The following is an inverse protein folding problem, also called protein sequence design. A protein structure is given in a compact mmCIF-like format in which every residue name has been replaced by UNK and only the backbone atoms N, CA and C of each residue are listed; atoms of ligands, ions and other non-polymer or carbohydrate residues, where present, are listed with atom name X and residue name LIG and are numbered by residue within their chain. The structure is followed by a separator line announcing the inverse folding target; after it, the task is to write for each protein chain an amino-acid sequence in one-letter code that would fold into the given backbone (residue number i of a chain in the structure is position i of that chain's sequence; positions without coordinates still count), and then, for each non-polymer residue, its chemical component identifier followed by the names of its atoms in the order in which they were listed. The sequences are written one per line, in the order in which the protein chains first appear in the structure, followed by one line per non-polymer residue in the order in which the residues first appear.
data_IF_785103078937
#
_entry.id   IF_785103078937
#
_cell.length_a   1.000
_cell.length_b   1.000
_cell.length_c   1.000
_cell.angle_alpha   90.00
_cell.angle_beta   90.00
_cell.angle_gamma   90.00
#
_symmetry.space_group_name_H-M   'P 1'
#
loop_
_entity.id
_entity.type
_entity.pdbx_description
1 polymer ?
#
# COMPACT_ATOMS: atom_id res chain seq x y z
N UNK A 1 -4.98 20.12 -11.21
CA UNK A 1 -5.43 19.14 -11.14
C UNK A 1 -4.37 17.68 -11.41
N UNK A 2 -4.59 17.14 -10.71
CA UNK A 2 -3.27 15.49 -11.20
C UNK A 2 -3.64 15.11 -12.31
N UNK A 3 -4.98 14.40 -12.57
CA UNK A 3 -5.57 13.82 -13.39
C UNK A 3 -5.65 15.02 -15.03
N UNK A 4 -5.69 16.20 -14.67
CA UNK A 4 -5.90 16.95 -15.98
C UNK A 4 -3.65 16.90 -16.42
N UNK A 5 -3.19 16.90 -15.62
CA UNK A 5 -1.74 17.24 -16.11
C UNK A 5 -1.50 15.35 -16.79
N UNK A 6 -2.01 14.28 -15.76
CA UNK A 6 -1.71 13.13 -17.09
C UNK A 6 -2.46 13.52 -18.22
N UNK A 7 -3.82 13.81 -18.37
CA UNK A 7 -4.63 13.90 -19.82
C UNK A 7 -3.61 14.85 -20.92
N UNK A 8 -2.99 16.01 -20.11
CA UNK A 8 -2.43 16.74 -20.98
C UNK A 8 -0.60 16.60 -21.37
N UNK A 9 -0.37 15.42 -20.53
CA UNK A 9 0.60 14.91 -21.10
C UNK A 9 0.52 13.83 -22.23
N UNK A 10 -0.87 12.92 -21.67
CA UNK A 10 -0.97 11.84 -23.09
C UNK A 10 -1.54 12.62 -24.01
N UNK A 11 -1.83 14.04 -24.27
CA UNK A 11 -2.28 14.61 -25.31
C UNK A 11 -1.00 15.12 -26.14
N UNK A 12 0.12 15.39 -25.10
CA UNK A 12 1.36 16.22 -25.97
C UNK A 12 1.66 14.97 -26.57
N UNK A 13 2.10 13.90 -26.17
CA UNK A 13 2.53 12.72 -26.71
C UNK A 13 1.80 11.84 -27.68
N UNK A 14 0.72 12.35 -27.99
CA UNK A 14 -0.02 11.85 -29.23
C UNK A 14 0.36 12.72 -30.43
N UNK A 15 0.24 14.09 -29.98
CA UNK A 15 0.11 15.33 -30.36
C UNK A 15 1.40 15.53 -31.00
N UNK A 16 2.84 15.60 -30.53
CA UNK A 16 3.82 16.22 -30.73
C UNK A 16 4.80 14.27 -30.74
N UNK A 17 4.98 13.69 -32.20
CA UNK A 17 5.35 12.55 -32.01
C UNK A 17 7.24 13.21 -31.66
N UNK A 18 7.91 14.09 -32.48
CA UNK A 18 9.23 14.92 -31.72
C UNK A 18 9.12 14.43 -30.59
N UNK A 19 8.15 14.74 -29.75
CA UNK A 19 8.58 14.39 -28.29
C UNK A 19 8.32 13.74 -27.55
N UNK A 20 7.81 12.39 -28.46
CA UNK A 20 7.51 11.12 -27.84
C UNK A 20 9.08 10.40 -28.15
N UNK A 21 9.52 10.86 -29.46
CA UNK A 21 11.11 10.38 -29.65
C UNK A 21 11.75 10.31 -28.93
N UNK A 22 12.11 11.79 -28.19
CA UNK A 22 13.08 11.99 -27.54
C UNK A 22 13.00 11.97 -26.47
N UNK A 23 11.66 11.08 -25.85
CA UNK A 23 11.66 10.77 -24.73
C UNK A 23 12.20 9.43 -24.22
N UNK A 24 11.23 8.68 -25.35
CA UNK A 24 11.39 7.25 -25.49
C UNK A 24 12.88 6.65 -26.43
N UNK A 25 13.78 7.67 -26.68
CA UNK A 25 15.05 7.26 -26.92
C UNK A 25 16.06 7.29 -25.61
N UNK A 26 15.63 7.55 -24.27
CA UNK A 26 15.97 7.62 -23.24
C UNK A 26 15.65 6.57 -22.41
N UNK A 27 14.83 5.56 -23.08
CA UNK A 27 14.11 4.89 -21.96
C UNK A 27 14.04 3.56 -22.57
N UNK A 28 15.02 2.45 -22.09
CA UNK A 28 15.16 1.44 -22.71
C UNK A 28 13.82 0.06 -22.00
N UNK A 29 13.41 0.00 -21.21
CA UNK A 29 12.28 0.19 -20.87
C UNK A 29 11.11 0.34 -19.17
N UNK A 30 10.17 0.09 -19.54
CA UNK A 30 8.97 0.66 -18.67
C UNK A 30 8.18 -0.28 -17.99
N UNK A 31 8.74 0.37 -16.53
CA UNK A 31 7.71 -1.49 -15.70
C UNK A 31 6.57 -0.55 -14.81
N UNK A 32 5.48 -1.14 -14.98
CA UNK A 32 4.47 -0.50 -13.98
C UNK A 32 3.93 -1.57 -13.32
N UNK A 33 3.57 -1.18 -11.85
CA UNK A 33 3.71 -2.04 -10.90
C UNK A 33 2.02 -1.57 -10.28
N UNK A 34 1.54 -2.20 -9.50
CA UNK A 34 -0.08 -1.90 -9.34
C UNK A 34 -0.91 -1.73 -10.47
N UNK A 35 -0.74 -2.13 -11.44
CA UNK A 35 -1.56 -2.09 -12.54
C UNK A 35 -3.09 -2.33 -12.68
N UNK A 36 -3.49 -2.97 -11.68
CA UNK A 36 -4.91 -3.41 -12.01
C UNK A 36 -5.48 -1.69 -10.99
N UNK A 37 -4.87 -0.94 -10.55
CA UNK A 37 -5.07 0.52 -9.85
C UNK A 37 -4.72 1.50 -10.81
N UNK A 38 -4.85 1.34 -12.05
CA UNK A 38 -4.59 1.85 -13.27
C UNK A 38 -5.84 2.75 -14.05
N UNK A 39 -5.83 3.89 -13.76
CA UNK A 39 -6.95 4.24 -14.62
C UNK A 39 -7.35 4.67 -15.78
N UNK A 40 -7.53 4.86 -17.13
CA UNK A 40 -7.72 4.92 -18.35
C UNK A 40 -6.80 5.99 -19.26
N UNK A 41 -6.45 7.64 -17.90
CA UNK A 41 -6.03 8.36 -18.53
C UNK A 41 -4.31 7.97 -18.46
N UNK A 42 -4.13 7.27 -17.36
CA UNK A 42 -2.41 6.53 -17.02
C UNK A 42 -2.75 5.38 -18.13
N UNK A 43 -3.72 4.51 -18.28
CA UNK A 43 -2.99 3.52 -19.52
C UNK A 43 -3.29 4.59 -20.64
N UNK A 44 -3.67 5.57 -20.71
CA UNK A 44 -3.43 6.05 -22.23
C UNK A 44 -1.53 6.80 -22.25
N UNK A 45 -1.29 7.40 -21.24
CA UNK A 45 -0.09 7.55 -21.05
C UNK A 45 0.89 6.42 -21.42
N UNK A 46 1.22 5.30 -20.61
CA UNK A 46 1.80 4.31 -20.51
C UNK A 46 1.67 3.77 -22.23
N UNK A 47 0.66 3.39 -22.73
CA UNK A 47 0.70 2.99 -23.99
C UNK A 47 0.74 3.81 -25.27
N UNK A 48 0.94 4.85 -24.78
CA UNK A 48 1.37 5.58 -25.82
C UNK A 48 3.34 5.66 -26.09
N UNK A 49 3.69 5.58 -24.83
CA UNK A 49 5.58 4.96 -24.48
C UNK A 49 5.80 3.44 -25.29
N UNK A 50 4.64 2.66 -24.85
CA UNK A 50 4.46 1.06 -25.05
C UNK A 50 4.71 1.22 -26.80
N UNK A 51 3.44 1.68 -27.82
CA UNK A 51 3.32 1.76 -28.76
C UNK A 51 4.61 2.62 -29.90
N UNK A 52 4.99 3.63 -28.91
CA UNK A 52 6.44 3.44 -29.55
C UNK A 52 7.60 2.87 -29.35
N UNK A 53 7.58 1.51 -29.41
CA UNK A 53 8.09 0.58 -29.10
C UNK A 53 8.58 0.58 -27.97
N UNK A 54 8.75 0.86 -26.93
CA UNK A 54 9.57 0.65 -25.55
C UNK A 54 8.90 -0.64 -24.88
N UNK A 55 10.06 -1.61 -24.83
CA UNK A 55 9.41 -2.33 -23.87
C UNK A 55 8.98 -2.41 -22.85
N UNK A 56 7.70 -2.83 -22.49
CA UNK A 56 6.68 -2.86 -20.90
C UNK A 56 6.36 -3.91 -20.48
N UNK A 57 7.19 -4.16 -19.03
CA UNK A 57 6.72 -5.34 -18.16
C UNK A 57 5.54 -4.42 -17.39
N UNK A 58 4.18 -5.41 -17.04
CA UNK A 58 3.23 -4.93 -16.15
C UNK A 58 3.33 -5.96 -15.21
N UNK A 59 2.78 -5.59 -14.27
CA UNK A 59 2.95 -6.26 -12.94
C UNK A 59 1.90 -5.66 -11.88
N UNK A 60 0.90 -6.99 -11.78
CA UNK A 60 -0.26 -6.63 -11.10
C UNK A 60 -1.07 -7.69 -10.85
N UNK A 61 -2.29 -7.48 -9.52
CA UNK A 61 -2.52 -8.48 -9.38
C UNK A 61 -4.58 -8.16 -9.19
N UNK A 62 -5.52 -8.91 -9.96
CA UNK A 62 -6.78 -7.98 -10.16
C UNK A 62 -7.32 -8.49 -8.95
N UNK A 63 -7.02 -8.98 -7.81
CA UNK A 63 -7.40 -9.64 -6.58
C UNK A 63 -7.83 -8.58 -5.90
N UNK A 64 -6.74 -7.58 -6.15
CA UNK A 64 -6.03 -6.25 -5.14
C UNK A 64 -6.70 -5.31 -5.66
N UNK A 65 -7.16 -5.29 -6.64
CA UNK A 65 -8.23 -4.07 -7.03
C UNK A 65 -9.10 -3.46 -6.50
N UNK A 66 -8.68 -2.72 -5.74
CA UNK A 66 -9.79 -2.08 -4.49
C UNK A 66 -9.63 -0.48 -4.97
N UNK A 67 -9.06 0.48 -6.08
CA UNK A 67 -8.74 1.59 -6.66
C UNK A 67 -10.25 2.27 -7.01
N UNK A 68 -11.00 1.68 -7.42
CA UNK A 68 -12.43 1.41 -8.18
C UNK A 68 -12.93 3.36 -8.06
N UNK A 69 -12.92 3.64 -7.08
CA UNK A 69 -13.59 4.47 -6.51
C UNK A 69 -12.69 6.20 -7.15
N UNK A 70 -11.06 6.01 -7.36
CA UNK A 70 -10.35 6.86 -7.81
C UNK A 70 -10.32 6.81 -8.92
N UNK A 71 -11.15 5.63 -10.07
CA UNK A 71 -11.31 5.48 -11.26
C UNK A 71 -10.40 4.66 -11.45
N UNK A 72 -9.27 3.76 -11.23
CA UNK A 72 -9.35 2.64 -11.01
C UNK A 72 -9.77 1.57 -12.58
N UNK A 73 -9.49 0.98 -13.58
CA UNK A 73 -10.84 -0.03 -14.35
C UNK A 73 -9.56 -1.19 -14.17
N UNK A 74 -10.03 -2.20 -13.90
CA UNK A 74 -9.28 -3.95 -13.57
C UNK A 74 -9.78 -4.49 -15.04
N UNK A 75 -10.43 -3.74 -15.67
CA UNK A 75 -10.78 -4.49 -17.10
C UNK A 75 -9.51 -3.94 -17.84
N UNK A 76 -8.64 -2.96 -18.34
CA UNK A 76 -7.72 -2.60 -18.97
C UNK A 76 -6.52 -4.03 -18.61
N UNK A 77 -6.36 -4.44 -17.30
CA UNK A 77 -5.71 -5.59 -16.71
C UNK A 77 -5.99 -6.45 -17.28
N UNK A 78 -7.29 -6.81 -17.63
CA UNK A 78 -8.14 -8.35 -18.00
C UNK A 78 -7.66 -8.22 -19.64
N UNK A 79 -8.38 -6.79 -20.40
CA UNK A 79 -7.92 -6.82 -21.74
C UNK A 79 -6.73 -7.20 -22.91
N UNK A 80 -5.65 -6.79 -21.28
CA UNK A 80 -4.34 -6.69 -21.77
C UNK A 80 -3.85 -8.52 -21.73
N UNK A 81 -4.18 -8.86 -20.54
CA UNK A 81 -3.83 -9.95 -20.27
C UNK A 81 -4.49 -10.94 -21.29
N UNK A 82 -5.59 -10.89 -21.39
CA UNK A 82 -6.44 -11.56 -22.49
C UNK A 82 -5.71 -11.21 -24.20
N UNK A 83 -5.19 -10.25 -24.31
CA UNK A 83 -4.40 -10.42 -25.79
C UNK A 83 -2.80 -10.48 -25.49
N UNK A 84 -2.57 -10.95 -24.47
CA UNK A 84 -0.91 -11.44 -24.81
C UNK A 84 -1.21 -12.72 -23.74
N UNK A 85 -1.93 -13.86 -24.00
CA UNK A 85 -1.92 -14.68 -22.72
C UNK A 85 -0.57 -15.81 -22.58
N UNK A 86 0.30 -15.81 -23.52
CA UNK A 86 1.49 -16.29 -23.55
C UNK A 86 2.63 -15.70 -23.08
N UNK A 87 2.63 -14.45 -22.90
CA UNK A 87 3.24 -13.40 -22.43
C UNK A 87 3.00 -13.21 -20.41
N UNK A 88 1.94 -14.07 -20.19
CA UNK A 88 1.49 -13.68 -18.70
C UNK A 88 2.29 -15.04 -17.90
N UNK A 89 3.04 -14.48 -16.86
CA UNK A 89 3.53 -15.43 -16.13
C UNK A 89 3.26 -15.32 -14.55
N UNK A 90 2.84 -15.76 -13.66
CA UNK A 90 2.09 -15.68 -12.21
C UNK A 90 3.18 -15.76 -11.61
N UNK A 91 3.23 -14.81 -10.65
CA UNK A 91 4.23 -14.77 -9.78
C UNK A 91 3.77 -15.63 -8.37
N UNK A 92 4.07 -16.81 -8.22
CA UNK A 92 3.77 -17.96 -7.25
C UNK A 92 4.41 -18.35 -6.21
N UNK A 93 5.82 -17.55 -6.40
CA UNK A 93 7.11 -17.34 -4.97
C UNK A 93 6.60 -16.37 -4.22
N UNK A 94 6.56 -16.19 -2.97
CA UNK A 94 6.63 -15.51 -2.02
C UNK A 94 7.77 -15.32 -0.99
N UNK A 95 8.32 -13.77 -1.14
CA UNK A 95 9.67 -13.97 -0.53
C UNK A 95 9.04 -12.99 0.54
N UNK A 96 8.33 -12.54 1.06
CA UNK A 96 7.40 -11.74 2.23
C UNK A 96 7.56 -11.83 3.45
N UNK A 97 6.58 -13.16 3.39
CA UNK A 97 5.71 -13.60 4.26
C UNK A 97 5.82 -14.68 4.84
N UNK A 98 6.11 -15.30 5.90
CA UNK A 98 5.83 -16.56 6.47
C UNK A 98 5.02 -17.50 5.92
N UNK A 99 5.58 -18.99 6.22
CA UNK A 99 5.02 -20.36 5.50
C UNK A 99 3.49 -20.03 5.90
N UNK A 100 3.45 -19.93 7.23
CA UNK A 100 2.11 -19.97 7.76
C UNK A 100 1.20 -19.14 7.76
N UNK A 101 1.81 -17.60 7.61
CA UNK A 101 0.43 -16.77 6.77
C UNK A 101 -0.03 -16.86 5.59
N UNK A 102 1.60 -17.60 4.77
CA UNK A 102 0.63 -17.82 3.35
C UNK A 102 -0.27 -18.78 3.32
N UNK A 103 0.16 -20.02 3.82
CA UNK A 103 -1.38 -20.61 4.35
C UNK A 103 -2.52 -20.38 4.61
N UNK A 104 -2.38 -19.29 5.67
CA UNK A 104 -3.80 -18.78 5.89
C UNK A 104 -4.16 -17.98 4.51
N UNK A 105 -3.42 -17.34 4.17
CA UNK A 105 -3.68 -16.49 2.87
C UNK A 105 -4.46 -17.62 1.70
N UNK A 106 -3.70 -18.53 1.35
CA UNK A 106 -4.34 -19.67 0.62
C UNK A 106 -5.47 -20.16 0.64
N UNK A 107 -5.84 -20.34 2.11
CA UNK A 107 -6.86 -20.69 2.70
C UNK A 107 -7.99 -19.81 2.57
N UNK A 108 -7.58 -18.76 2.47
CA UNK A 108 -9.03 -17.83 2.46
C UNK A 108 -9.13 -17.53 0.89
N UNK A 109 -7.96 -17.32 0.10
CA UNK A 109 -7.90 -17.18 -1.65
C UNK A 109 -9.05 -18.21 -1.91
N UNK A 110 -8.52 -19.50 -1.90
CA UNK A 110 -8.95 -20.16 -2.50
C UNK A 110 -10.89 -20.02 -2.12
N UNK A 111 -11.06 -19.90 -0.47
CA UNK A 111 -12.81 -19.86 -0.47
C UNK A 111 -13.34 -18.47 -0.93
N UNK A 112 -12.56 -17.31 -1.29
CA UNK A 112 -12.89 -16.15 -2.45
C UNK A 112 -13.07 -16.16 -3.59
N UNK A 113 -12.20 -16.96 -4.45
CA UNK A 113 -11.48 -16.74 -5.75
C UNK A 113 -12.17 -18.07 -6.12
N UNK A 114 -11.97 -18.98 -5.50
CA UNK A 114 -11.94 -20.75 -6.17
C UNK A 114 -11.25 -21.37 -7.18
N UNK A 115 -11.50 -21.66 -8.08
CA UNK A 115 -10.42 -21.49 -9.26
C UNK A 115 -9.05 -20.98 -9.63
N UNK A 116 -10.19 -19.74 -9.96
CA UNK A 116 -9.30 -18.39 -10.10
C UNK A 116 -8.21 -18.50 -9.09
N UNK A 117 -7.67 -18.85 -7.80
CA UNK A 117 -7.18 -18.26 -7.19
C UNK A 117 -5.62 -19.07 -7.51
N UNK A 118 -4.58 -18.15 -7.83
CA UNK A 118 -3.18 -19.11 -7.85
C UNK A 118 -2.62 -18.77 -6.38
N UNK A 119 -2.62 -20.08 -5.92
CA UNK A 119 -2.03 -20.19 -4.64
C UNK A 119 -0.22 -19.85 -4.55
N UNK A 120 0.01 -19.03 -3.55
CA UNK A 120 1.91 -18.97 -3.52
C UNK A 120 2.31 -19.58 -2.52
N UNK A 121 3.81 -20.02 -2.67
CA UNK A 121 4.47 -20.73 -2.13
C UNK A 121 4.99 -19.99 -1.29
N UNK A 122 5.30 -20.15 -0.73
CA UNK A 122 6.59 -19.46 0.77
C UNK A 122 7.69 -19.30 0.35
N UNK A 123 8.30 -18.67 0.31
CA UNK A 123 10.17 -19.21 0.50
C UNK A 123 10.89 -18.75 1.76
N UNK A 124 10.08 -18.28 2.45
CA UNK A 124 10.96 -17.88 4.04
C UNK A 124 10.60 -18.86 4.83
N UNK A 125 11.90 -19.56 5.59
CA UNK A 125 11.61 -20.35 6.73
C UNK A 125 10.87 -19.59 7.35
N UNK A 126 10.06 -21.14 8.67
CA UNK A 126 9.51 -20.58 9.26
C UNK A 126 9.91 -20.50 10.69
N UNK A 127 9.70 -19.79 11.07
CA UNK A 127 9.78 -19.52 12.70
C UNK A 127 8.78 -19.40 13.63
N UNK A 128 9.43 -19.86 15.29
CA UNK A 128 8.14 -20.16 16.15
C UNK A 128 8.30 -18.34 16.48
N UNK A 129 7.26 -17.46 17.13
CA UNK A 129 5.85 -18.78 17.62
C UNK A 129 5.27 -18.04 16.34
N UNK A 130 4.06 -18.76 16.57
CA UNK A 130 3.18 -18.43 15.42
C UNK A 130 3.03 -17.33 15.04
N UNK A 131 3.06 -17.16 13.35
CA UNK A 131 3.00 -15.56 13.14
C UNK A 131 1.62 -14.98 13.09
N UNK A 132 0.30 -15.67 13.20
CA UNK A 132 -0.98 -15.40 13.79
C UNK A 132 -1.24 -15.89 14.92
N UNK A 133 -2.17 -14.45 15.29
CA UNK A 133 -2.91 -14.24 16.89
C UNK A 133 -4.22 -13.78 16.50
N UNK A 134 -5.10 -14.46 17.17
CA UNK A 134 -6.61 -14.11 17.43
C UNK A 134 -6.68 -13.26 18.55
N UNK A 135 -6.72 -12.03 18.77
CA UNK A 135 -7.44 -11.22 19.61
C UNK A 135 -8.53 -11.03 20.30
N UNK A 136 -9.69 -11.54 21.02
CA UNK A 136 -11.31 -12.24 21.01
C UNK A 136 -10.85 -11.02 22.39
N UNK A 137 -12.35 -10.50 22.48
CA UNK A 137 -12.56 -9.33 23.24
C UNK A 137 -14.01 -9.54 23.58
N UNK A 138 -14.85 -9.47 24.77
CA UNK A 138 -16.53 -9.41 25.14
C UNK A 138 -16.67 -8.19 25.56
N UNK A 139 -17.63 -7.21 25.51
CA UNK A 139 -17.93 -5.76 25.88
C UNK A 139 -19.57 -6.01 25.96
N UNK A 140 -20.41 -5.66 26.61
CA UNK A 140 -21.86 -5.04 26.70
C UNK A 140 -21.91 -3.84 26.39
N UNK A 141 -21.20 -2.96 26.29
CA UNK A 141 -21.09 -1.42 25.99
C UNK A 141 -20.87 -1.49 24.05
N UNK A 142 -22.10 -1.12 23.49
CA UNK A 142 -21.90 -1.69 21.93
C UNK A 142 -21.03 -0.07 21.60
N UNK A 143 -21.59 1.22 22.09
CA UNK A 143 -20.65 2.35 21.43
C UNK A 143 -19.04 2.35 22.22
N UNK A 144 -18.47 1.72 23.11
CA UNK A 144 -17.14 0.94 23.43
C UNK A 144 -16.73 0.09 22.48
N UNK A 145 -17.21 -0.85 21.55
CA UNK A 145 -16.17 -1.61 21.33
C UNK A 145 -15.11 -1.33 20.36
N UNK A 146 -15.18 -0.43 19.96
CA UNK A 146 -13.73 0.35 18.61
C UNK A 146 -12.42 0.43 19.87
N UNK A 147 -12.82 0.88 21.26
CA UNK A 147 -11.93 1.76 22.54
C UNK A 147 -11.48 0.34 23.35
N UNK A 148 -12.36 -0.60 23.39
CA UNK A 148 -11.89 -2.20 23.96
C UNK A 148 -11.40 -2.62 22.82
N UNK A 149 -11.18 -3.03 21.98
CA UNK A 149 -10.50 -3.75 21.10
C UNK A 149 -8.88 -2.67 20.74
N UNK A 150 -8.74 -1.37 20.85
CA UNK A 150 -7.68 -0.52 20.54
C UNK A 150 -6.85 -0.98 22.37
N UNK A 151 -7.67 -0.91 23.34
CA UNK A 151 -7.09 -1.21 24.72
C UNK A 151 -6.44 -2.73 24.45
N UNK A 152 -7.05 -4.14 24.17
CA UNK A 152 -6.49 -5.03 23.82
C UNK A 152 -5.16 -4.95 22.86
N UNK A 153 -5.35 -4.46 21.73
CA UNK A 153 -4.52 -4.26 21.13
C UNK A 153 -3.10 -3.86 21.72
N UNK A 154 -3.29 -2.56 21.97
CA UNK A 154 -2.28 -1.91 22.82
C UNK A 154 -1.44 -2.42 24.33
N UNK A 155 -2.54 -3.11 24.98
CA UNK A 155 -1.79 -4.35 25.96
C UNK A 155 -1.22 -5.20 25.02
N UNK A 156 -1.39 -5.71 23.57
CA UNK A 156 -0.91 -6.62 23.39
C UNK A 156 0.93 -6.55 22.47
N UNK A 157 0.84 -4.99 22.62
CA UNK A 157 1.83 -4.58 21.54
C UNK A 157 3.03 -4.35 23.05
N UNK A 158 2.51 -3.80 23.94
CA UNK A 158 3.37 -3.65 24.73
C UNK A 158 4.13 -5.42 26.14
N UNK A 159 2.60 -6.29 25.63
CA UNK A 159 3.62 -7.87 25.94
C UNK A 159 4.83 -8.00 24.85
N UNK A 160 4.01 -7.64 23.40
CA UNK A 160 5.25 -8.06 22.79
C UNK A 160 6.82 -7.33 23.14
N UNK A 161 6.76 -6.47 23.08
CA UNK A 161 7.57 -5.27 23.26
C UNK A 161 8.65 -5.44 24.45
N UNK A 162 7.84 -6.35 25.93
CA UNK A 162 8.73 -6.49 26.71
C UNK A 162 9.68 -7.87 26.60
N UNK A 163 8.72 -8.58 25.74
CA UNK A 163 9.07 -10.34 25.70
C UNK A 163 10.83 -10.03 25.02
N UNK A 164 11.51 -10.81 26.03
CA UNK A 164 13.21 -10.49 25.36
C UNK A 164 13.34 -11.81 23.78
N UNK A 165 12.37 -12.67 24.01
CA UNK A 165 12.29 -13.91 22.84
C UNK A 165 11.41 -13.47 21.65
N UNK A 166 10.98 -12.12 21.61
CA UNK A 166 10.46 -11.71 20.23
C UNK A 166 11.42 -10.83 19.70
N UNK A 167 11.54 -11.21 18.34
CA UNK A 167 13.12 -10.86 17.45
C UNK A 167 12.07 -10.60 15.98
N UNK A 168 12.44 -9.89 15.21
CA UNK A 168 12.35 -9.76 13.30
C UNK A 168 13.39 -9.74 13.09
N UNK A 169 13.39 -10.23 11.67
CA UNK A 169 14.55 -10.09 10.97
C UNK A 169 14.10 -8.55 10.39
N UNK A 170 15.50 -7.75 10.23
CA UNK A 170 16.00 -6.39 10.09
C UNK A 170 15.92 -6.52 8.48
N UNK A 171 15.04 -5.77 7.66
CA UNK A 171 14.90 -5.62 6.22
C UNK A 171 16.35 -5.58 5.74
N UNK A 172 17.05 -4.57 5.96
CA UNK A 172 17.94 -3.90 5.50
C UNK A 172 19.42 -4.88 5.69
N UNK A 173 19.73 -5.32 7.17
CA UNK A 173 20.68 -6.05 7.41
C UNK A 173 21.00 -7.85 7.26
N UNK A 174 19.47 -7.77 7.02
CA UNK A 174 19.33 -9.23 7.60
C UNK A 174 19.71 -9.98 8.78
N UNK A 175 19.91 -9.46 9.76
CA UNK A 175 20.16 -9.78 11.42
C UNK A 175 18.87 -10.14 12.16
N UNK A 176 18.86 -10.79 12.83
CA UNK A 176 17.49 -10.80 14.02
C UNK A 176 17.67 -10.07 15.08
N UNK A 177 16.94 -9.06 14.96
CA UNK A 177 16.53 -7.81 16.71
C UNK A 177 15.17 -7.80 16.97
N UNK A 178 15.99 -7.35 17.99
CA UNK A 178 14.03 -6.83 19.14
C UNK A 178 13.15 -6.18 18.19
N UNK A 179 11.72 -6.25 18.61
CA UNK A 179 11.06 -5.52 18.23
C UNK A 179 10.82 -4.33 18.48
N UNK A 180 10.41 -3.53 17.88
CA UNK A 180 10.35 -1.51 17.69
C UNK A 180 8.86 -1.10 17.87
N UNK A 181 8.29 -0.20 18.16
CA UNK A 181 6.89 0.38 18.24
C UNK A 181 7.13 0.47 16.87
N UNK A 182 7.72 0.75 15.99
CA UNK A 182 7.76 1.23 14.65
C UNK A 182 7.46 0.06 13.56
N UNK A 183 7.52 -1.36 14.01
CA UNK A 183 7.65 -3.04 13.36
C UNK A 183 6.35 -3.43 13.33
N UNK A 184 5.08 -2.64 14.25
CA UNK A 184 3.97 -2.42 13.94
C UNK A 184 2.91 -1.96 13.53
N UNK A 185 2.06 -2.19 12.66
CA UNK A 185 1.17 -1.21 12.04
C UNK A 185 0.06 -1.64 12.30
N UNK A 186 -1.65 -0.88 12.31
CA UNK A 186 -2.50 -0.81 12.59
C UNK A 186 -3.05 -0.49 11.48
N UNK A 187 -3.90 -1.33 10.60
CA UNK A 187 -4.72 -1.31 9.89
C UNK A 187 -6.41 -1.56 10.00
N UNK A 188 -6.94 -0.19 9.85
CA UNK A 188 -8.78 -0.24 10.11
C UNK A 188 -9.33 0.35 9.12
N UNK A 189 -10.68 -0.05 8.82
CA UNK A 189 -11.72 -0.25 7.83
C UNK A 189 -12.14 1.75 7.39
N UNK A 190 -12.08 2.31 8.42
CA UNK A 190 -12.24 4.21 8.30
C UNK A 190 -11.84 4.70 8.97
N UNK A 191 -11.33 6.06 8.53
CA UNK A 191 -10.29 6.78 9.59
C UNK A 191 -10.85 7.30 10.58
N UNK A 192 -12.01 7.45 11.16
CA UNK A 192 -12.69 7.25 12.24
C UNK A 192 -12.20 6.34 13.07
N UNK A 193 -12.21 5.08 12.90
CA UNK A 193 -11.80 4.13 13.78
C UNK A 193 -10.73 4.35 13.78
N UNK A 194 -9.61 4.77 12.90
CA UNK A 194 -8.14 4.67 13.12
C UNK A 194 -7.78 5.82 13.83
N UNK A 195 -8.87 6.93 14.02
CA UNK A 195 -8.37 7.69 14.88
C UNK A 195 -8.63 7.80 16.32
N UNK A 196 -9.49 7.02 16.49
CA UNK A 196 -9.84 6.50 18.05
C UNK A 196 -8.67 5.60 18.48
N UNK A 197 -8.07 4.48 17.64
CA UNK A 197 -7.14 3.61 17.90
C UNK A 197 -5.78 4.20 18.38
N UNK A 198 -5.65 5.40 17.28
CA UNK A 198 -4.26 6.08 17.49
C UNK A 198 -4.51 6.99 18.98
N UNK A 199 -5.71 7.45 19.31
CA UNK A 199 -6.16 8.07 20.58
C UNK A 199 -6.08 7.33 21.78
N UNK A 200 -6.39 5.71 22.12
CA UNK A 200 -6.13 4.62 22.95
C UNK A 200 -4.96 4.31 23.15
N UNK A 201 -4.12 4.03 21.68
CA UNK A 201 -2.68 3.79 21.74
C UNK A 201 -1.60 5.01 22.17
N UNK A 202 -2.32 6.45 21.98
CA UNK A 202 -1.19 7.23 23.12
C UNK A 202 -1.31 7.59 23.69
N UNK A 203 -2.60 7.05 24.72
CA UNK A 203 -3.26 7.11 26.42
C UNK A 203 -2.30 6.05 26.75
N UNK A 204 -1.92 5.01 26.36
CA UNK A 204 -1.46 3.67 26.68
C UNK A 204 0.46 3.59 26.32
N UNK A 205 0.94 5.25 25.91
CA UNK A 205 2.30 5.70 25.88
C UNK A 205 3.09 4.70 24.50
N UNK A 206 2.27 4.85 23.85
CA UNK A 206 3.06 4.28 22.48
C UNK A 206 2.62 5.62 21.39
N UNK A 207 4.24 5.69 20.44
CA UNK A 207 4.36 6.77 19.40
C UNK A 207 3.82 6.36 18.38
N UNK A 208 2.31 6.68 18.31
CA UNK A 208 1.35 6.70 16.55
C UNK A 208 1.77 7.44 15.95
N UNK A 209 2.18 7.35 14.67
CA UNK A 209 1.96 7.28 13.34
C UNK A 209 1.00 7.68 12.52
N UNK A 210 0.26 8.77 12.61
CA UNK A 210 -1.16 8.62 11.98
C UNK A 210 -0.94 9.09 10.59
N UNK A 211 -1.29 8.35 9.49
CA UNK A 211 -1.32 8.41 8.28
C UNK A 211 -2.81 9.44 8.05
N UNK A 212 -3.30 10.30 8.23
CA UNK A 212 -4.63 10.84 7.95
C UNK A 212 -4.61 12.03 6.63
N UNK A 213 -5.58 12.35 5.72
CA UNK A 213 -5.90 13.14 5.20
C UNK A 213 -5.87 14.63 5.59
N UNK A 214 -5.68 16.09 4.92
CA UNK A 214 -5.51 17.29 5.55
C UNK A 214 -4.49 17.63 6.56
N UNK A 215 -3.18 16.72 6.23
CA UNK A 215 -2.10 16.84 7.13
C UNK A 215 -1.41 18.35 6.49
N UNK A 216 -1.90 19.05 5.42
CA UNK A 216 -1.85 20.79 4.91
C UNK A 216 -2.71 21.67 5.84
N UNK A 217 -3.70 20.98 6.43
CA UNK A 217 -4.60 21.34 7.26
C UNK A 217 -4.44 21.80 8.37
N UNK A 218 -3.06 20.97 9.23
CA UNK A 218 -3.00 20.80 10.49
C UNK A 218 -2.42 21.64 10.96
N UNK A 219 -2.08 22.47 11.92
CA UNK A 219 -2.22 23.60 12.86
C UNK A 219 -0.44 24.12 12.79
N UNK A 220 0.35 22.62 12.99
CA UNK A 220 1.43 22.95 12.49
C UNK A 220 1.86 22.74 11.49
N UNK A 221 1.55 22.81 10.90
CA UNK A 221 1.86 22.99 9.26
C UNK A 221 1.60 24.52 8.69
N UNK A 222 0.13 24.53 9.19
CA UNK A 222 -0.09 26.26 8.85
C UNK A 222 0.78 27.44 9.46
N UNK A 223 1.14 26.57 10.54
CA UNK A 223 2.06 27.60 11.85
C UNK A 223 3.25 27.58 10.91
N UNK A 224 3.66 27.09 10.01
CA UNK A 224 4.91 26.79 9.80
C UNK A 224 4.98 27.35 8.26
N UNK A 225 3.98 27.27 7.67
CA UNK A 225 3.72 27.73 6.14
C UNK A 225 3.55 29.19 6.55
N UNK A 226 3.08 29.80 7.36
CA UNK A 226 2.97 31.05 7.46
C UNK A 226 4.19 31.81 8.27
N UNK A 227 4.91 31.28 8.85
CA UNK A 227 6.43 31.60 9.54
C UNK A 227 7.20 31.84 8.28
N UNK A 228 7.27 31.02 7.22
CA UNK A 228 7.82 30.40 6.19
C UNK A 228 7.42 31.58 5.02
N UNK A 229 6.12 31.94 5.20
CA UNK A 229 5.78 33.39 4.29
C UNK A 229 5.85 34.21 4.30
N UNK A 230 6.20 34.84 6.04
CA UNK A 230 6.79 35.99 6.71
C UNK A 230 8.35 36.01 6.51
N UNK A 231 8.62 35.21 6.48
CA UNK A 231 10.11 35.20 6.04
C UNK A 231 10.60 35.56 4.49
N UNK A 232 9.80 34.88 4.03
CA UNK A 232 9.84 35.15 2.64
C UNK A 232 9.55 36.88 2.09
N UNK A 233 8.48 37.34 2.84
CA UNK A 233 8.12 38.82 2.68
C UNK A 233 7.27 39.24 3.71
N UNK A 234 8.64 39.67 4.46
CA UNK A 234 8.05 40.17 6.05
C UNK A 234 7.28 41.70 5.88
N UNK A 235 6.83 42.11 4.31
CA UNK A 235 5.46 43.57 4.09
C UNK A 235 4.82 42.35 3.81
N UNK A 236 4.13 41.16 3.72
CA UNK A 236 2.66 40.88 4.11
C UNK A 236 2.49 40.62 5.41
N UNK A 237 1.61 41.58 5.66
CA UNK A 237 0.87 41.75 7.01
C UNK A 237 -0.61 40.76 7.11
#
# INVERSE_FOLDING_TARGET
DYSVMIALSAQLLRDRPAVLETRTSRVDCVVVDEFQDTNPLQFALVWAVTAAGVPTIVVGDLKQAIMAFQGADPRLFEALAGQHPDECQPLKKNWRSQPRIIESVNALGMKLFGEEYIALAPQRPATEPNPLEMLSFTTKAKKKQHQVRAVTVGERFRALLADPDQSIEDRHTRQRRRLKGSDFAVLCPTHTMLAEYAEVLRAQGHRVRLQADGWYASRAVQITCNALSYLANPADR
#
